data_IF_308044369536
#
_entry.id   IF_308044369536
#
_cell.length_a   1.000
_cell.length_b   1.000
_cell.length_c   1.000
_cell.angle_alpha   90.00
_cell.angle_beta   90.00
_cell.angle_gamma   90.00
#
_symmetry.space_group_name_H-M   'P 1'
#
loop_
_entity.id
_entity.type
_entity.pdbx_description
1 polymer ?
#
# COMPACT_ATOMS: atom_id res chain seq x y z
N UNK A 1 -16.87 15.00 -7.30
CA UNK A 1 -17.81 13.89 -6.63
C UNK A 1 -17.88 13.23 -8.07
N UNK A 2 -17.31 12.04 -8.09
CA UNK A 2 -17.32 11.05 -9.46
C UNK A 2 -17.98 10.25 -9.16
N UNK A 3 -19.58 9.43 -8.77
CA UNK A 3 -19.62 8.73 -8.27
C UNK A 3 -20.36 7.92 -9.40
N UNK A 4 -20.16 8.14 -10.39
CA UNK A 4 -20.44 7.50 -12.29
C UNK A 4 -19.16 6.42 -12.43
N UNK A 5 -18.26 7.03 -12.01
CA UNK A 5 -16.74 6.65 -11.90
C UNK A 5 -16.69 5.37 -11.54
N UNK A 6 -16.89 5.99 -9.82
CA UNK A 6 -17.18 4.63 -8.96
C UNK A 6 -17.88 3.44 -9.23
N UNK A 7 -19.12 3.51 -9.98
CA UNK A 7 -19.98 2.40 -10.32
C UNK A 7 -19.70 1.76 -11.47
N UNK A 8 -18.59 2.61 -12.62
CA UNK A 8 -18.53 1.94 -13.57
C UNK A 8 -17.02 1.05 -13.30
N UNK A 9 -16.74 1.38 -12.62
CA UNK A 9 -15.30 0.72 -11.96
C UNK A 9 -15.27 -0.66 -11.14
N UNK A 10 -16.02 -0.48 -10.18
CA UNK A 10 -16.78 -1.40 -9.33
C UNK A 10 -17.52 -2.48 -10.31
N UNK A 11 -18.49 -2.07 -10.89
CA UNK A 11 -19.56 -2.98 -11.65
C UNK A 11 -18.69 -3.98 -12.70
N UNK A 12 -17.52 -2.71 -13.74
CA UNK A 12 -16.45 -3.94 -13.90
C UNK A 12 -15.92 -4.95 -13.62
N UNK A 13 -15.07 -4.60 -12.60
CA UNK A 13 -14.08 -5.60 -11.55
C UNK A 13 -15.18 -6.65 -11.02
N UNK A 14 -16.53 -6.64 -11.27
CA UNK A 14 -17.65 -7.67 -10.55
C UNK A 14 -17.89 -8.18 -11.79
N UNK A 15 -17.55 -8.00 -13.08
CA UNK A 15 -17.84 -8.53 -14.50
C UNK A 15 -19.15 -8.19 -14.93
N UNK A 16 -19.68 -7.65 -14.25
CA UNK A 16 -21.40 -6.70 -14.23
C UNK A 16 -21.09 -6.05 -15.42
N UNK A 17 -22.15 -6.47 -16.66
CA UNK A 17 -22.55 -5.52 -17.70
C UNK A 17 -23.79 -4.23 -16.79
N UNK A 18 -23.33 -3.40 -17.58
CA UNK A 18 -24.90 -2.16 -17.40
C UNK A 18 -26.50 -2.68 -17.21
N UNK A 19 -25.85 -3.51 -18.04
CA UNK A 19 -27.73 -4.40 -18.27
C UNK A 19 -28.11 -4.91 -16.78
N UNK A 20 -27.06 -6.16 -16.45
CA UNK A 20 -26.65 -7.08 -15.33
C UNK A 20 -27.14 -6.40 -14.11
N UNK A 21 -26.21 -4.89 -14.24
CA UNK A 21 -26.38 -4.06 -13.22
C UNK A 21 -27.92 -3.26 -12.53
N UNK A 22 -28.57 -3.00 -13.62
CA UNK A 22 -29.61 -2.70 -13.91
C UNK A 22 -30.57 -3.74 -13.30
N UNK A 23 -30.82 -4.80 -14.33
CA UNK A 23 -31.72 -5.72 -13.48
C UNK A 23 -31.40 -6.32 -12.11
N UNK A 24 -30.03 -6.30 -11.56
CA UNK A 24 -29.98 -6.30 -10.04
C UNK A 24 -30.50 -5.07 -9.42
N UNK A 25 -31.02 -4.09 -9.98
CA UNK A 25 -31.28 -3.23 -8.91
C UNK A 25 -32.78 -2.78 -9.77
N UNK A 26 -33.37 -4.09 -10.25
CA UNK A 26 -35.16 -3.65 -10.68
C UNK A 26 -35.09 -2.43 -11.36
N UNK A 27 -34.41 -1.88 -12.04
CA UNK A 27 -33.72 -0.09 -12.50
C UNK A 27 -34.02 -0.53 -13.95
N UNK A 28 -34.11 0.38 -15.39
CA UNK A 28 -33.97 0.74 -16.65
C UNK A 28 -32.23 0.84 -16.69
N UNK A 29 -31.88 0.11 -17.60
CA UNK A 29 -30.50 0.32 -18.51
C UNK A 29 -29.81 1.87 -18.48
N UNK A 30 -30.83 2.25 -18.77
CA UNK A 30 -30.56 3.73 -19.20
C UNK A 30 -30.62 4.33 -18.27
N UNK A 31 -30.90 3.95 -16.85
CA UNK A 31 -30.73 5.01 -15.40
C UNK A 31 -29.45 4.69 -15.52
N UNK A 32 -28.58 3.21 -15.38
CA UNK A 32 -27.43 2.99 -14.96
C UNK A 32 -26.30 3.95 -15.81
N UNK A 33 -26.83 3.99 -17.24
CA UNK A 33 -25.78 4.30 -17.93
C UNK A 33 -25.80 5.93 -17.59
N UNK A 34 -26.84 6.72 -17.39
CA UNK A 34 -26.99 8.08 -17.45
C UNK A 34 -26.28 8.41 -16.14
N UNK A 35 -26.38 7.78 -15.08
CA UNK A 35 -25.25 7.13 -13.61
C UNK A 35 -23.87 7.41 -14.12
N UNK A 36 -23.68 6.18 -14.50
CA UNK A 36 -21.79 6.11 -15.11
C UNK A 36 -21.24 7.28 -15.96
N UNK A 37 -22.02 7.81 -17.26
CA UNK A 37 -21.50 8.68 -17.71
C UNK A 37 -21.84 10.43 -16.97
N UNK A 38 -22.15 10.61 -15.63
CA UNK A 38 -22.90 11.70 -14.69
C UNK A 38 -23.93 12.78 -15.54
N UNK A 39 -24.56 12.20 -16.48
CA UNK A 39 -25.86 13.17 -16.36
C UNK A 39 -26.70 12.90 -15.63
N UNK A 40 -27.11 12.09 -14.65
CA UNK A 40 -28.06 11.89 -13.54
C UNK A 40 -27.18 11.41 -12.17
N UNK A 41 -27.77 11.57 -11.22
CA UNK A 41 -27.31 10.30 -10.24
C UNK A 41 -28.45 9.28 -9.26
N UNK A 42 -27.83 8.22 -8.78
CA UNK A 42 -28.81 7.12 -8.50
C UNK A 42 -29.67 8.20 -7.05
N UNK A 43 -31.10 7.59 -6.73
CA UNK A 43 -31.88 8.44 -6.19
C UNK A 43 -31.02 7.44 -4.50
N UNK A 44 -31.52 8.24 -3.61
CA UNK A 44 -30.88 7.90 -2.01
C UNK A 44 -31.48 6.86 -1.98
N UNK A 45 -32.53 6.44 -2.05
CA UNK A 45 -33.45 5.41 -1.70
C UNK A 45 -33.32 3.75 -2.50
N UNK A 46 -32.28 4.29 -3.40
CA UNK A 46 -31.29 2.91 -4.10
C UNK A 46 -29.91 2.50 -3.43
N UNK A 47 -29.25 3.92 -3.24
CA UNK A 47 -27.74 3.23 -2.37
C UNK A 47 -27.88 2.55 -1.68
N UNK A 48 -28.54 2.06 -1.06
CA UNK A 48 -28.42 0.77 0.12
C UNK A 48 -28.09 -0.53 -0.98
N UNK A 49 -29.18 -0.74 -2.23
CA UNK A 49 -28.82 -1.66 -3.19
C UNK A 49 -27.74 -1.92 -3.47
N UNK A 50 -27.82 -0.32 -4.23
CA UNK A 50 -26.33 -0.06 -5.52
C UNK A 50 -25.25 -0.28 -4.25
N UNK A 51 -25.00 -0.31 -3.18
CA UNK A 51 -23.55 -0.58 -2.22
C UNK A 51 -23.80 -2.06 -2.52
N UNK A 52 -25.14 -2.53 -1.80
CA UNK A 52 -24.92 -4.49 -1.46
C UNK A 52 -24.22 -4.86 -2.59
N UNK A 53 -25.19 -4.36 -4.07
CA UNK A 53 -24.75 -4.98 -5.27
C UNK A 53 -23.38 -5.15 -5.80
N UNK A 54 -22.50 -3.92 -5.41
CA UNK A 54 -21.57 -3.37 -5.95
C UNK A 54 -19.99 -3.63 -4.84
N UNK A 55 -21.17 -4.29 -3.33
CA UNK A 55 -20.17 -4.86 -3.02
C UNK A 55 -19.25 -3.48 -1.99
N UNK A 56 -19.55 -2.38 -1.79
CA UNK A 56 -18.97 -1.24 -1.47
C UNK A 56 -19.94 -1.00 -0.45
N UNK A 57 -19.01 0.29 0.55
CA UNK A 57 -20.21 1.15 1.65
C UNK A 57 -20.30 2.28 0.72
N UNK A 58 -21.98 2.84 1.29
CA UNK A 58 -23.05 3.76 0.87
C UNK A 58 -21.34 5.05 0.88
N UNK A 59 -20.62 5.25 1.83
CA UNK A 59 -19.88 6.42 1.65
C UNK A 59 -18.62 5.97 0.24
N UNK A 60 -18.43 5.03 0.34
CA UNK A 60 -17.22 4.53 -1.04
C UNK A 60 -17.89 5.14 -2.56
N UNK A 61 -19.30 5.03 -2.59
CA UNK A 61 -20.38 4.75 -3.01
C UNK A 61 -20.09 6.60 -3.44
N UNK A 62 -20.60 7.32 -2.49
CA UNK A 62 -20.72 9.19 -2.49
C UNK A 62 -19.02 9.23 -2.45
N UNK A 63 -18.13 8.71 -3.21
CA UNK A 63 -16.60 9.13 -2.75
C UNK A 63 -16.41 9.79 -1.77
N UNK A 64 -17.16 9.67 -0.49
CA UNK A 64 -16.66 9.93 1.03
C UNK A 64 -16.19 8.78 1.70
N UNK A 65 -15.29 8.68 1.40
CA UNK A 65 -14.59 8.14 2.63
C UNK A 65 -14.76 9.24 3.87
N UNK A 66 -15.32 8.63 4.73
CA UNK A 66 -14.83 8.71 6.24
C UNK A 66 -13.66 8.52 6.53
N UNK A 67 -12.92 10.06 6.73
CA UNK A 67 -11.47 9.33 6.99
C UNK A 67 -11.64 9.30 8.35
N UNK A 68 -11.44 7.95 8.59
CA UNK A 68 -11.58 7.00 10.15
C UNK A 68 -9.89 7.90 10.15
N UNK A 69 -8.99 8.79 10.98
CA UNK A 69 -8.11 8.55 11.35
C UNK A 69 -7.70 7.18 11.65
N UNK A 70 -6.44 6.65 10.25
CA UNK A 70 -5.86 5.41 10.78
C UNK A 70 -5.12 5.66 12.08
N UNK A 71 -4.84 4.43 12.63
CA UNK A 71 -4.16 4.56 13.68
C UNK A 71 -2.75 5.31 13.20
N UNK A 72 -2.35 5.10 12.20
CA UNK A 72 -0.83 5.84 12.16
C UNK A 72 -1.17 7.58 11.83
N UNK A 73 -2.49 7.69 11.37
CA UNK A 73 -2.74 9.77 11.49
C UNK A 73 -2.48 9.77 12.92
N UNK A 74 -3.00 8.70 14.05
CA UNK A 74 -3.15 9.37 15.50
C UNK A 74 -1.15 9.42 15.73
N UNK A 75 -0.39 8.59 15.27
CA UNK A 75 1.13 8.18 15.56
C UNK A 75 1.64 9.18 15.26
N UNK A 76 1.13 9.87 13.76
CA UNK A 76 1.85 11.37 13.34
C UNK A 76 1.52 12.38 13.40
N UNK A 77 0.55 12.00 14.54
CA UNK A 77 0.06 14.29 14.94
C UNK A 77 0.67 14.12 16.14
N UNK A 78 2.18 14.10 15.96
CA UNK A 78 2.94 14.27 16.87
C UNK A 78 3.95 15.57 16.46
N UNK A 79 4.79 16.31 17.43
CA UNK A 79 5.58 17.00 17.30
C UNK A 79 7.16 16.55 16.50
N UNK A 80 7.63 16.50 15.02
CA UNK A 80 8.65 15.64 14.48
C UNK A 80 8.56 14.51 13.77
N UNK A 81 9.61 13.05 13.51
CA UNK A 81 9.00 12.49 12.99
C UNK A 81 8.95 11.33 13.94
N UNK A 82 7.84 10.67 13.99
CA UNK A 82 7.75 9.25 14.75
C UNK A 82 8.82 7.68 14.75
N UNK A 83 8.63 7.79 13.08
CA UNK A 83 10.31 7.24 13.01
C UNK A 83 11.42 6.95 12.56
N UNK A 84 11.75 8.92 13.10
CA UNK A 84 12.62 9.32 12.76
C UNK A 84 13.20 9.97 11.40
N UNK A 85 14.18 10.53 10.97
CA UNK A 85 15.00 10.83 9.27
C UNK A 85 15.68 9.64 9.38
N UNK A 86 16.26 9.21 10.23
CA UNK A 86 17.05 7.95 9.08
C UNK A 86 16.77 6.85 8.27
N UNK A 87 17.55 6.80 7.07
CA UNK A 87 16.74 6.06 6.37
C UNK A 87 16.75 4.61 6.98
N UNK A 88 16.04 3.46 6.19
CA UNK A 88 16.34 2.13 6.22
C UNK A 88 17.18 1.75 5.77
N UNK A 89 18.17 0.74 6.40
CA UNK A 89 19.80 0.24 5.61
C UNK A 89 19.09 -0.74 4.05
N UNK A 90 18.00 -1.19 3.82
CA UNK A 90 17.52 -1.47 2.50
C UNK A 90 18.19 -0.16 1.69
N UNK A 91 17.66 1.20 2.06
CA UNK A 91 17.85 2.21 1.29
C UNK A 91 19.31 2.04 0.74
N UNK A 92 20.35 1.75 1.68
CA UNK A 92 21.83 1.87 0.77
C UNK A 92 22.10 0.46 -0.18
N UNK A 93 21.14 -0.72 0.52
CA UNK A 93 21.39 -2.12 -0.03
C UNK A 93 20.98 -1.29 -1.99
N UNK A 94 19.47 -0.93 -1.92
CA UNK A 94 19.20 -0.17 -3.24
C UNK A 94 20.08 0.31 -3.95
N UNK A 95 20.86 1.21 -3.37
CA UNK A 95 22.08 2.03 -4.15
C UNK A 95 23.06 1.26 -4.50
N UNK A 96 23.17 0.25 -3.47
CA UNK A 96 24.80 -0.56 -4.03
C UNK A 96 24.24 -1.30 -5.04
N UNK A 97 23.25 -2.10 -5.13
CA UNK A 97 22.49 -2.26 -5.97
C UNK A 97 22.13 -2.20 -7.51
N UNK A 98 21.67 -0.91 -7.79
CA UNK A 98 21.41 -0.31 -8.54
C UNK A 98 21.66 1.31 -7.75
N UNK A 99 22.68 1.54 -8.60
CA UNK A 99 23.54 2.79 -8.35
C UNK A 99 22.81 3.82 -9.13
N UNK A 100 22.46 5.11 -8.71
CA UNK A 100 21.91 6.38 -9.44
C UNK A 100 22.12 6.96 -10.61
N UNK A 101 22.99 6.06 -11.27
CA UNK A 101 23.68 6.33 -12.67
C UNK A 101 22.68 7.06 -13.48
N UNK A 102 20.98 6.09 -13.83
CA UNK A 102 20.27 6.92 -14.52
C UNK A 102 18.94 7.30 -13.24
N UNK A 103 17.96 7.82 -13.73
CA UNK A 103 17.35 8.13 -12.71
C UNK A 103 16.13 7.11 -12.67
N UNK A 104 16.48 6.15 -11.83
CA UNK A 104 15.62 4.75 -11.90
C UNK A 104 14.40 5.17 -10.78
N UNK A 105 13.01 4.70 -11.43
CA UNK A 105 11.98 4.85 -11.28
C UNK A 105 11.87 3.82 -9.87
N UNK A 106 11.50 4.71 -8.69
CA UNK A 106 11.46 4.18 -7.43
C UNK A 106 9.56 4.22 -6.82
N UNK A 107 8.89 2.77 -6.63
CA UNK A 107 7.73 2.90 -5.80
C UNK A 107 8.20 2.57 -4.26
N UNK A 108 7.71 3.57 -3.04
CA UNK A 108 7.71 3.78 -1.81
C UNK A 108 6.48 3.20 -1.32
N UNK A 109 6.33 2.11 -1.30
CA UNK A 109 5.17 1.78 -0.51
C UNK A 109 4.92 2.05 1.13
N UNK A 110 3.80 2.75 1.61
CA UNK A 110 3.98 2.72 2.67
C UNK A 110 5.36 3.96 3.45
N UNK A 111 5.30 4.76 2.47
CA UNK A 111 6.36 5.66 2.95
C UNK A 111 6.02 6.42 4.49
N UNK A 112 5.08 6.43 5.14
CA UNK A 112 5.05 6.96 6.62
C UNK A 112 4.96 8.87 5.72
N UNK A 113 5.82 8.98 6.83
CA UNK A 113 6.57 10.62 6.91
C UNK A 113 7.69 10.45 5.96
N UNK A 114 7.56 9.74 4.96
CA UNK A 114 8.70 10.04 3.53
C UNK A 114 10.02 9.93 4.20
N UNK A 115 10.69 9.62 5.29
CA UNK A 115 12.17 9.57 5.41
C UNK A 115 13.14 8.74 4.21
N UNK A 116 12.42 7.34 3.81
CA UNK A 116 13.49 6.60 2.85
C UNK A 116 13.19 7.32 1.29
N UNK A 117 11.54 7.84 0.98
CA UNK A 117 11.36 8.01 -0.25
C UNK A 117 12.52 9.72 -0.46
N UNK A 118 12.24 10.45 0.48
CA UNK A 118 12.84 11.95 0.20
C UNK A 118 14.61 11.20 0.35
N UNK A 119 15.21 10.25 1.46
CA UNK A 119 16.50 9.97 1.14
C UNK A 119 16.72 9.31 -0.56
N UNK A 120 15.93 8.80 -0.60
CA UNK A 120 15.80 8.18 -2.66
C UNK A 120 16.13 9.12 -3.34
N UNK A 121 14.91 9.80 -2.77
CA UNK A 121 14.84 10.86 -3.94
C UNK A 121 16.48 12.17 -4.19
N UNK A 122 16.70 12.62 -2.68
CA UNK A 122 18.41 13.15 -3.17
C UNK A 122 19.37 12.45 -3.43
N UNK A 123 19.15 11.03 -3.51
CA UNK A 123 20.41 9.83 -4.16
C UNK A 123 20.26 10.07 -5.43
N UNK A 124 19.54 10.86 -6.30
CA UNK A 124 19.22 10.58 -7.75
C UNK A 124 18.30 10.05 -8.42
N UNK A 125 17.01 9.42 -7.34
CA UNK A 125 16.28 8.22 -8.06
C UNK A 125 14.56 9.13 -7.98
N UNK A 126 13.86 8.41 -8.95
CA UNK A 126 12.84 9.17 -9.44
C UNK A 126 11.23 8.73 -8.34
N UNK A 127 10.79 9.11 -7.67
CA UNK A 127 10.52 8.51 -6.48
C UNK A 127 9.08 8.53 -6.55
N UNK A 128 8.34 7.51 -6.63
CA UNK A 128 6.75 7.91 -6.56
C UNK A 128 6.11 6.60 -4.86
N UNK A 129 5.42 8.42 -4.07
CA UNK A 129 5.16 7.28 -2.79
C UNK A 129 3.74 7.46 -2.43
N UNK A 130 3.24 6.45 -1.95
CA UNK A 130 2.22 6.16 -1.16
C UNK A 130 2.06 5.55 0.54
N UNK A 131 0.73 6.71 1.04
CA UNK A 131 0.51 5.89 2.37
C UNK A 131 -0.86 5.86 3.05
N UNK A 132 -1.10 5.61 3.57
CA UNK A 132 -2.84 5.00 3.93
C UNK A 132 -3.00 6.41 4.86
N UNK A 133 -2.13 7.14 4.98
CA UNK A 133 -2.45 7.99 6.31
C UNK A 133 -2.04 9.21 5.64
N UNK A 134 -2.94 10.28 5.53
CA UNK A 134 -2.95 11.90 5.27
C UNK A 134 -1.59 12.44 5.86
N UNK A 135 -2.00 12.37 7.14
CA UNK A 135 -0.85 13.30 8.33
C UNK A 135 0.39 12.59 7.89
N UNK A 136 0.71 11.42 7.70
CA UNK A 136 2.17 10.92 7.09
C UNK A 136 2.84 11.70 6.16
N UNK A 137 1.42 11.48 4.78
CA UNK A 137 1.64 12.23 3.63
C UNK A 137 1.99 13.67 3.82
N UNK A 138 1.48 14.26 4.79
CA UNK A 138 1.82 15.52 5.26
C UNK A 138 3.15 16.41 5.66
N UNK A 139 3.92 15.75 6.29
CA UNK A 139 4.91 14.86 6.96
C UNK A 139 5.77 15.34 6.08
N UNK A 140 5.40 13.97 4.82
CA UNK A 140 6.59 13.69 3.64
C UNK A 140 6.48 14.85 2.98
N UNK A 141 5.47 15.77 2.24
CA UNK A 141 6.09 16.33 1.34
C UNK A 141 6.67 17.60 2.06
N UNK A 142 6.07 17.78 3.73
CA UNK A 142 7.53 19.14 4.39
C UNK A 142 8.51 18.60 4.26
N UNK A 143 9.30 17.04 4.28
CA UNK A 143 10.42 17.14 4.73
C UNK A 143 11.19 17.10 3.00
N UNK A 144 9.91 16.46 1.84
CA UNK A 144 10.63 16.95 0.84
C UNK A 144 11.19 18.21 0.28
N UNK A 145 9.75 19.31 0.39
CA UNK A 145 10.28 20.68 0.35
C UNK A 145 11.11 21.20 0.90
N UNK A 146 11.53 20.43 2.21
CA UNK A 146 13.18 21.29 3.28
C UNK A 146 13.81 20.81 2.25
N UNK A 147 14.09 19.41 1.93
CA UNK A 147 15.11 18.79 1.25
C UNK A 147 15.13 19.02 -0.06
N UNK A 148 14.22 20.24 -0.41
CA UNK A 148 14.30 20.64 -2.10
C UNK A 148 14.21 19.43 -3.04
N UNK A 149 13.62 18.37 -3.02
CA UNK A 149 13.19 17.27 -3.90
C UNK A 149 11.76 17.15 -3.82
N UNK A 150 11.88 16.44 -5.32
CA UNK A 150 10.19 16.07 -5.96
C UNK A 150 10.06 14.82 -5.75
N UNK A 151 9.22 14.42 -5.29
CA UNK A 151 8.51 13.36 -4.96
C UNK A 151 6.85 12.99 -4.91
N UNK A 152 5.96 11.89 -6.15
CA UNK A 152 5.04 12.34 -6.74
C UNK A 152 4.27 11.54 -4.91
N UNK A 153 3.67 12.50 -4.45
CA UNK A 153 3.09 11.51 -3.32
C UNK A 153 1.37 11.33 -3.38
N UNK A 154 0.69 10.11 -3.04
CA UNK A 154 -0.65 10.48 -3.27
C UNK A 154 -1.47 8.85 -2.08
N UNK A 155 -2.38 9.36 -1.58
CA UNK A 155 -2.90 8.11 -0.20
C UNK A 155 -3.54 7.28 -0.94
N UNK A 156 -3.17 5.78 -0.42
CA UNK A 156 -3.66 4.83 -1.79
C UNK A 156 -3.66 3.89 -0.11
N UNK A 157 -4.12 2.72 0.11
CA UNK A 157 -4.29 1.30 0.54
C UNK A 157 -3.68 0.48 -0.18
N UNK A 158 -2.52 -0.48 0.33
CA UNK A 158 -1.77 -1.51 -0.58
C UNK A 158 -3.05 -2.49 -1.01
N UNK A 159 -4.11 -2.75 -0.23
CA UNK A 159 -4.63 -3.83 -0.16
C UNK A 159 -5.90 -3.75 -1.02
N UNK A 160 -6.19 -2.34 -1.86
CA UNK A 160 -6.90 -1.73 -2.79
C UNK A 160 -6.48 -1.40 -3.97
N UNK A 161 -5.02 -0.29 -3.75
CA UNK A 161 -4.15 0.23 -4.70
C UNK A 161 -3.71 -0.94 -5.83
N UNK A 162 -3.53 -0.77 -7.43
CA UNK A 162 -3.47 -1.39 -8.24
C UNK A 162 -2.41 -0.38 -8.80
N UNK A 163 -1.27 -1.01 -9.36
CA UNK A 163 -0.19 -0.46 -10.00
C UNK A 163 -0.93 -0.25 -11.44
N UNK A 164 -0.72 0.84 -12.10
CA UNK A 164 -0.61 1.10 -13.73
C UNK A 164 0.51 1.81 -14.53
N UNK A 165 1.56 1.44 -13.82
CA UNK A 165 2.81 1.97 -14.25
C UNK A 165 4.19 0.93 -13.64
N UNK A 166 5.07 0.50 -14.58
CA UNK A 166 6.32 0.04 -14.07
C UNK A 166 7.87 0.93 -13.63
N UNK A 167 7.57 0.15 -12.42
CA UNK A 167 9.20 0.62 -12.08
C UNK A 167 10.54 -0.45 -12.07
N UNK A 168 11.33 0.25 -11.59
CA UNK A 168 12.67 -0.15 -11.43
C UNK A 168 13.25 -1.07 -10.23
N UNK A 169 12.39 -0.11 -9.44
CA UNK A 169 12.58 -0.45 -7.81
C UNK A 169 11.31 -0.34 -7.10
N UNK A 170 10.73 -1.62 -6.73
CA UNK A 170 9.99 -1.62 -5.45
C UNK A 170 10.46 -1.68 -4.15
N UNK A 171 9.78 -0.72 -3.36
CA UNK A 171 10.20 -0.47 -2.21
C UNK A 171 9.42 -0.78 -1.20
N UNK A 172 9.18 -1.39 0.23
CA UNK A 172 8.46 -1.73 0.91
C UNK A 172 8.91 -1.79 2.51
N UNK A 173 8.76 -1.17 3.52
CA UNK A 173 9.56 -1.64 4.53
C UNK A 173 7.93 -1.34 5.88
N UNK A 174 7.67 -1.99 6.24
CA UNK A 174 6.83 -2.51 7.53
C UNK A 174 5.72 -2.09 6.90
N UNK A 175 5.22 -3.09 5.65
CA UNK A 175 3.55 -2.95 5.42
C UNK A 175 2.95 -4.31 5.12
N UNK A 176 3.43 -4.97 4.38
CA UNK A 176 2.95 -6.25 3.90
C UNK A 176 2.53 -6.83 4.69
N UNK A 177 2.28 -7.10 6.23
CA UNK A 177 1.47 -7.53 7.43
C UNK A 177 0.36 -7.08 7.97
N UNK A 178 0.32 -5.94 6.89
CA UNK A 178 -1.57 -5.66 6.60
C UNK A 178 -2.14 -6.42 5.83
N UNK A 179 -1.48 -7.13 4.95
CA UNK A 179 -2.22 -7.57 3.71
C UNK A 179 -2.66 -9.24 4.50
N UNK A 180 -3.99 -9.58 4.13
CA UNK A 180 -4.46 -10.36 4.77
C UNK A 180 -4.12 -11.53 3.42
N UNK A 181 -3.85 -12.82 4.14
CA UNK A 181 -3.67 -14.32 3.39
C UNK A 181 -4.61 -14.27 1.99
N UNK A 182 -5.32 -13.88 1.92
CA UNK A 182 -6.28 -14.54 0.66
C UNK A 182 -6.08 -13.20 -0.41
N UNK A 183 -5.53 -12.48 -0.42
CA UNK A 183 -4.88 -10.83 -1.11
C UNK A 183 -3.19 -11.21 -1.18
N UNK A 184 -2.73 -11.69 -0.57
CA UNK A 184 -1.12 -11.43 -0.61
C UNK A 184 -0.72 -11.88 -2.31
N UNK A 185 -0.99 -13.06 -2.81
CA UNK A 185 -0.59 -13.43 -3.80
C UNK A 185 -1.32 -12.32 -5.13
N UNK A 186 -2.24 -11.72 -4.82
CA UNK A 186 -2.87 -10.78 -6.01
C UNK A 186 -1.84 -9.50 -6.43
N UNK A 187 -1.79 -9.12 -4.77
CA UNK A 187 -0.93 -7.63 -4.56
C UNK A 187 0.72 -8.21 -5.17
N UNK A 188 1.32 -9.65 -4.66
CA UNK A 188 2.63 -9.64 -4.89
C UNK A 188 2.59 -9.44 -6.46
N UNK A 189 1.87 -10.68 -7.34
CA UNK A 189 1.89 -10.63 -8.76
C UNK A 189 1.63 -9.17 -9.47
N UNK A 190 0.92 -8.44 -8.89
CA UNK A 190 0.64 -6.97 -9.38
C UNK A 190 2.29 -6.18 -9.30
N UNK A 191 2.77 -6.20 -8.25
CA UNK A 191 4.23 -5.83 -7.73
C UNK A 191 5.39 -6.49 -8.75
N UNK A 192 5.51 -7.70 -8.92
CA UNK A 192 6.14 -8.68 -10.08
C UNK A 192 5.81 -8.02 -11.49
N UNK A 193 4.86 -7.90 -11.94
CA UNK A 193 3.97 -7.47 -13.07
C UNK A 193 4.61 -5.96 -13.74
N UNK A 194 4.36 -5.51 -12.67
CA UNK A 194 4.61 -4.08 -12.61
C UNK A 194 6.41 -3.27 -12.68
N UNK A 195 7.17 -4.87 -12.11
CA UNK A 195 8.61 -4.26 -12.12
C UNK A 195 9.06 -4.63 -13.41
N UNK A 196 10.05 -3.85 -13.95
CA UNK A 196 10.81 -3.49 -14.82
C UNK A 196 11.79 -5.14 -15.18
N UNK A 197 12.16 -5.20 -16.22
CA UNK A 197 13.32 -6.09 -16.75
C UNK A 197 14.58 -5.75 -15.86
N UNK A 198 15.10 -6.79 -15.42
CA UNK A 198 16.15 -6.38 -14.34
C UNK A 198 16.03 -5.18 -12.87
N UNK A 199 14.74 -5.05 -12.91
CA UNK A 199 14.09 -4.33 -11.45
C UNK A 199 14.24 -5.13 -10.39
N UNK A 200 14.22 -4.42 -9.36
CA UNK A 200 14.09 -5.13 -7.74
C UNK A 200 12.96 -4.85 -6.92
N UNK A 201 12.48 -5.67 -6.03
CA UNK A 201 11.61 -5.65 -5.44
C UNK A 201 12.30 -5.80 -3.72
N UNK A 202 12.33 -5.03 -2.88
CA UNK A 202 12.66 -4.97 -1.71
C UNK A 202 11.83 -4.26 -0.47
N UNK A 203 11.55 -5.64 -0.45
CA UNK A 203 10.40 -5.75 1.08
C UNK A 203 10.84 -6.27 2.38
N UNK A 204 10.45 -5.80 3.15
CA UNK A 204 10.43 -6.83 4.51
C UNK A 204 8.79 -6.63 5.08
N UNK A 205 9.01 -7.97 5.90
CA UNK A 205 7.48 -8.30 6.42
C UNK A 205 8.01 -8.60 7.73
N UNK A 206 6.86 -8.42 8.86
CA UNK A 206 6.81 -8.92 10.34
C UNK A 206 6.70 -10.67 10.25
N UNK A 207 7.20 -11.18 10.48
CA UNK A 207 6.92 -12.79 10.91
C UNK A 207 6.47 -12.96 12.49
N UNK A 208 5.79 -13.83 12.61
CA UNK A 208 4.99 -14.26 14.01
C UNK A 208 6.30 -15.28 14.35
N UNK A 209 7.26 -15.31 15.95
CA UNK A 209 7.84 -16.21 16.16
C UNK A 209 7.16 -16.56 17.38
N UNK A 210 7.14 -17.87 18.01
CA UNK A 210 6.84 -18.53 18.87
C UNK A 210 7.10 -18.20 20.30
N UNK A 211 8.53 -18.12 20.40
CA UNK A 211 9.20 -17.99 21.05
C UNK A 211 9.85 -16.07 21.47
N UNK A 212 8.99 -15.52 20.73
CA UNK A 212 9.05 -13.95 20.73
C UNK A 212 7.75 -13.17 21.54
N UNK A 213 7.62 -12.50 22.35
CA UNK A 213 6.61 -12.01 23.19
C UNK A 213 5.82 -11.40 22.65
N UNK A 214 4.22 -11.32 22.35
CA UNK A 214 3.88 -10.38 21.64
C UNK A 214 4.05 -8.89 22.32
N UNK A 215 4.02 -7.39 21.67
CA UNK A 215 4.09 -6.60 21.58
C UNK A 215 2.94 -5.83 22.97
N UNK A 216 2.95 -5.17 23.91
CA UNK A 216 2.22 -5.14 24.72
C UNK A 216 0.64 -4.10 24.25
N UNK A 217 1.19 -3.89 23.43
CA UNK A 217 -0.36 -3.24 22.61
C UNK A 217 -0.96 -3.99 21.56
N UNK A 218 -0.87 -4.85 21.53
CA UNK A 218 -0.93 -5.61 20.35
C UNK A 218 -2.19 -6.62 20.82
N UNK A 219 -3.13 -6.99 20.62
CA UNK A 219 -3.96 -8.08 21.25
C UNK A 219 -4.07 -9.23 20.08
N UNK A 220 -4.24 -10.70 20.84
CA UNK A 220 -3.73 -11.75 19.74
C UNK A 220 -4.95 -12.06 18.90
N UNK A 221 -6.01 -11.10 19.15
CA UNK A 221 -7.13 -11.25 17.79
C UNK A 221 -6.95 -10.67 16.75
N UNK A 222 -6.13 -9.29 16.91
CA UNK A 222 -5.40 -8.41 16.22
C UNK A 222 -4.43 -8.79 14.70
N UNK A 223 -4.05 -9.88 15.62
CA UNK A 223 -2.81 -10.70 14.70
C UNK A 223 -3.33 -11.58 13.86
N UNK A 224 -3.98 -12.30 13.94
CA UNK A 224 -4.92 -13.48 13.56
C UNK A 224 -4.94 -13.22 12.35
N UNK A 225 -5.18 -11.97 11.62
CA UNK A 225 -5.61 -11.86 9.97
C UNK A 225 -4.66 -11.42 9.23
N UNK A 226 -3.41 -11.19 9.61
CA UNK A 226 -2.09 -10.57 8.90
C UNK A 226 -0.47 -11.29 9.38
N UNK A 227 -1.03 -13.31 10.16
CA UNK A 227 0.14 -13.51 10.35
C UNK A 227 1.13 -13.75 9.26
N UNK A 228 2.52 -13.59 8.82
CA UNK A 228 3.20 -14.36 7.87
C UNK A 228 4.44 -15.16 8.71
N UNK A 229 4.43 -16.16 8.05
CA UNK A 229 5.21 -16.89 8.40
C UNK A 229 7.03 -16.76 8.00
N UNK A 230 7.77 -17.41 8.66
CA UNK A 230 8.90 -17.48 8.53
C UNK A 230 9.05 -18.17 7.14
N UNK A 231 9.85 -17.47 5.98
CA UNK A 231 10.20 -17.91 4.55
C UNK A 231 8.62 -17.41 3.81
N UNK A 232 7.28 -17.53 4.18
CA UNK A 232 6.48 -17.40 2.88
C UNK A 232 6.82 -16.51 1.91
N UNK A 233 6.93 -14.99 2.35
CA UNK A 233 7.42 -13.93 1.61
C UNK A 233 8.24 -14.52 0.08
N UNK A 234 9.07 -15.69 0.54
CA UNK A 234 9.94 -15.85 -0.55
C UNK A 234 9.62 -16.73 -1.30
N UNK A 235 8.56 -17.56 -0.99
CA UNK A 235 7.52 -18.55 -1.91
C UNK A 235 6.82 -17.81 -3.14
N UNK A 236 6.35 -17.03 -2.85
CA UNK A 236 6.12 -16.02 -4.00
C UNK A 236 7.43 -15.17 -5.27
N UNK A 237 8.52 -15.30 -4.79
CA UNK A 237 9.67 -14.86 -5.53
C UNK A 237 10.40 -15.79 -6.10
N UNK A 238 10.03 -17.53 -5.97
CA UNK A 238 10.90 -18.59 -5.99
C UNK A 238 11.55 -18.24 -7.67
N UNK A 239 10.67 -17.46 -8.53
CA UNK A 239 10.94 -17.62 -10.05
C UNK A 239 11.84 -16.21 -10.03
N UNK A 240 11.94 -15.49 -9.21
CA UNK A 240 13.12 -14.49 -9.26
C UNK A 240 14.73 -15.03 -8.59
N UNK A 241 15.55 -14.37 -9.06
CA UNK A 241 17.08 -14.13 -8.51
C UNK A 241 17.00 -13.86 -7.04
N UNK A 242 16.99 -13.86 -6.27
CA UNK A 242 17.60 -13.55 -4.55
C UNK A 242 19.33 -12.96 -4.52
N UNK A 243 18.79 -11.48 -4.52
CA UNK A 243 20.04 -10.82 -3.99
C UNK A 243 20.44 -10.96 -2.39
N UNK A 244 19.09 -10.66 -2.19
CA UNK A 244 19.25 -10.79 0.05
C UNK A 244 18.23 -11.39 -0.01
N UNK A 245 18.53 -12.41 1.15
CA UNK A 245 17.60 -13.13 1.86
C UNK A 245 17.73 -13.22 3.48
N UNK A 246 17.06 -12.77 4.20
CA UNK A 246 17.32 -12.33 5.66
C UNK A 246 16.46 -12.70 6.31
N UNK A 247 16.36 -13.77 7.70
CA UNK A 247 15.34 -13.23 8.48
C UNK A 247 16.04 -13.05 10.28
N UNK A 248 15.60 -11.46 10.11
CA UNK A 248 16.19 -10.83 12.01
C UNK A 248 15.33 -10.55 12.75
N UNK A 249 15.85 -10.67 13.65
CA UNK A 249 15.25 -10.66 15.32
C UNK A 249 15.95 -9.29 15.36
N UNK A 250 15.00 -8.07 15.79
CA UNK A 250 15.29 -6.33 16.35
C UNK A 250 15.07 -5.86 17.56
N UNK A 251 15.34 -5.13 17.99
CA UNK A 251 14.85 -5.06 19.38
C UNK A 251 13.81 -3.39 18.62
N UNK A 252 13.05 -3.62 19.16
CA UNK A 252 11.99 -2.37 19.15
C UNK A 252 11.16 -1.33 20.37
N UNK A 253 11.15 -0.05 20.34
CA UNK A 253 10.33 0.61 21.51
C UNK A 253 9.82 1.73 20.62
N UNK A 254 9.14 1.30 19.94
CA UNK A 254 8.25 2.65 19.18
C UNK A 254 6.91 2.87 19.89
N UNK A 255 6.56 1.36 21.02
CA UNK A 255 5.46 1.52 21.88
C UNK A 255 5.89 2.43 23.11
N UNK A 256 6.95 2.89 23.37
CA UNK A 256 7.77 2.97 24.32
C UNK A 256 7.82 2.27 25.62
N UNK A 257 7.17 0.77 25.05
CA UNK A 257 8.04 -0.57 25.96
C UNK A 257 8.87 -1.27 24.98
N UNK A 258 10.06 -1.88 25.82
CA UNK A 258 10.88 -2.53 25.01
C UNK A 258 10.42 -3.73 24.38
N UNK A 259 10.60 -3.81 23.24
CA UNK A 259 10.37 -5.52 22.34
C UNK A 259 10.88 -6.01 21.48
N UNK A 260 10.63 -7.16 21.06
CA UNK A 260 11.03 -7.47 20.36
C UNK A 260 10.40 -7.93 18.53
N UNK A 261 10.89 -7.52 17.76
CA UNK A 261 10.09 -8.34 16.68
C UNK A 261 11.05 -9.21 15.50
N UNK A 262 10.65 -9.82 14.48
CA UNK A 262 11.30 -10.72 13.66
C UNK A 262 10.71 -9.95 12.24
N UNK A 263 11.33 -10.42 11.61
CA UNK A 263 11.22 -9.58 9.82
C UNK A 263 11.93 -10.75 9.01
N UNK A 264 11.29 -11.11 8.11
CA UNK A 264 11.91 -11.41 6.68
C UNK A 264 12.04 -10.38 6.04
N UNK A 265 13.01 -10.47 5.21
CA UNK A 265 13.68 -9.40 4.37
C UNK A 265 14.27 -10.09 3.26
N UNK A 266 13.75 -9.41 1.78
CA UNK A 266 14.07 -10.16 0.75
C UNK A 266 14.81 -8.66 -0.17
N UNK A 267 15.81 -8.97 -1.07
CA UNK A 267 15.70 -8.37 -2.54
C UNK A 267 15.74 -9.25 -3.47
N UNK A 268 14.59 -9.31 -4.30
CA UNK A 268 14.45 -10.14 -5.30
C UNK A 268 14.74 -9.34 -6.94
N UNK A 269 15.30 -9.69 -7.33
CA UNK A 269 15.71 -9.28 -9.15
C UNK A 269 14.79 -9.98 -9.55
N UNK A 270 13.77 -9.30 -10.49
CA UNK A 270 13.69 -9.72 -12.08
C UNK A 270 14.29 -10.29 -13.09
N UNK A 271 14.54 -11.36 -14.02
CA UNK A 271 15.88 -11.79 -14.83
C UNK A 271 14.80 -11.55 -16.04
#
# INVERSE_FOLDING_TARGET
MNIGKIITDKRKSLGLTQQALAEKLNISFQAVSKWENGTSYPDITILPMLATTLKVSIDSLLGYSLQSLTEYDKRYDMEGYYWGLSPNHLCYEIMRLKPPTTPYKVLDIGCGEGKDAVFLARNGYNVTAFDISEQGLSKARELADHCGVKIDFFKADIRDFRLEADFDIIFSSGVFHYIPQEQRKNVIDSLKIHTAANGINVINVFVRKPFIPLPPDIEESEIAAGDWKSGELLTYYYDWLFRKNEERIFDCNSSGVPHKHCMDVIIAEKI
#
